data_IF_665726002536
#
_entry.id   IF_665726002536
#
_cell.length_a   1.000
_cell.length_b   1.000
_cell.length_c   1.000
_cell.angle_alpha   90.00
_cell.angle_beta   90.00
_cell.angle_gamma   90.00
#
_symmetry.space_group_name_H-M   'P 1'
#
loop_
_entity.id
_entity.type
_entity.pdbx_description
1 polymer ?
#
# COMPACT_ATOMS: atom_id res chain seq x y z
N UNK A 1 10.40 5.69 12.87
CA UNK A 1 10.51 6.42 12.22
C UNK A 1 9.24 7.87 12.86
N UNK A 2 9.74 8.94 12.94
CA UNK A 2 9.09 10.07 13.44
C UNK A 2 8.24 11.24 12.19
N UNK A 3 8.10 11.20 11.39
CA UNK A 3 8.33 11.87 9.90
C UNK A 3 8.17 11.44 8.59
N UNK A 4 7.29 11.37 7.78
CA UNK A 4 6.90 11.75 6.49
C UNK A 4 6.67 12.42 5.84
N UNK A 5 7.42 12.70 4.47
CA UNK A 5 7.33 14.01 3.89
C UNK A 5 6.93 13.58 2.10
N UNK A 6 5.96 13.66 1.96
CA UNK A 6 5.38 13.43 0.72
C UNK A 6 5.42 14.62 -0.81
N UNK A 7 6.49 14.29 -1.54
CA UNK A 7 6.86 15.49 -2.56
C UNK A 7 6.31 14.54 -4.28
N UNK A 8 5.77 14.02 -3.99
CA UNK A 8 4.77 12.93 -5.37
C UNK A 8 3.77 13.72 -6.11
N UNK A 9 3.16 15.09 -5.08
CA UNK A 9 2.16 16.04 -5.68
C UNK A 9 2.87 17.53 -5.59
N UNK A 10 2.10 18.32 -6.03
CA UNK A 10 2.38 19.75 -6.62
C UNK A 10 2.78 20.11 -5.16
N UNK A 11 1.87 19.77 -4.22
CA UNK A 11 2.52 20.22 -2.42
C UNK A 11 3.34 19.39 -2.10
N UNK A 12 3.88 19.90 -1.45
CA UNK A 12 4.76 18.97 -0.18
C UNK A 12 3.64 18.78 0.84
N UNK A 13 3.94 17.53 1.53
CA UNK A 13 2.64 16.86 2.22
C UNK A 13 3.79 15.86 3.36
N UNK A 14 3.62 17.05 4.81
CA UNK A 14 4.50 16.78 5.59
C UNK A 14 3.38 15.50 6.99
N UNK A 15 3.75 14.40 6.98
CA UNK A 15 3.20 13.90 8.07
C UNK A 15 3.58 13.67 9.38
N UNK A 16 3.26 14.04 10.04
CA UNK A 16 4.08 13.58 11.63
C UNK A 16 3.70 12.31 12.03
N UNK A 17 4.53 11.50 12.06
CA UNK A 17 3.95 10.02 12.86
C UNK A 17 4.09 9.59 15.04
N UNK A 18 2.70 9.53 15.39
CA UNK A 18 2.67 9.29 16.73
C UNK A 18 2.36 8.25 17.09
N UNK A 19 3.40 7.19 17.98
CA UNK A 19 3.27 6.11 18.44
C UNK A 19 2.75 5.92 19.95
N UNK A 20 2.56 5.03 20.81
CA UNK A 20 1.96 4.48 22.22
C UNK A 20 3.38 4.14 22.82
N UNK A 21 3.19 4.02 23.73
CA UNK A 21 3.95 3.38 24.79
C UNK A 21 4.98 2.11 24.83
N UNK A 22 3.73 1.12 23.80
CA UNK A 22 4.39 -0.10 23.17
C UNK A 22 4.68 0.20 22.05
N UNK A 23 5.18 1.44 21.06
CA UNK A 23 5.66 1.68 19.83
C UNK A 23 4.20 1.37 18.82
N UNK A 24 3.00 1.01 19.42
CA UNK A 24 2.36 0.86 18.29
C UNK A 24 2.54 2.53 17.73
N UNK A 25 1.66 2.68 16.35
CA UNK A 25 1.14 3.90 15.42
C UNK A 25 0.15 3.98 16.42
N UNK A 26 -0.19 5.20 16.62
CA UNK A 26 -1.43 5.72 17.15
C UNK A 26 -2.13 6.71 16.25
N UNK A 27 -0.92 7.62 15.22
CA UNK A 27 -1.34 8.97 14.12
C UNK A 27 -0.37 8.62 13.37
N UNK A 28 -0.73 8.48 11.66
CA UNK A 28 0.05 9.05 10.73
C UNK A 28 -0.66 10.27 9.87
N UNK A 29 0.21 11.16 10.14
CA UNK A 29 -0.43 12.87 10.07
C UNK A 29 -1.27 12.96 10.99
N UNK A 30 -2.54 13.06 10.24
CA UNK A 30 -3.55 13.50 11.12
C UNK A 30 -4.81 12.22 10.80
N UNK A 31 -4.23 11.43 10.69
CA UNK A 31 -5.00 10.10 10.52
C UNK A 31 -4.95 9.29 11.60
N UNK A 32 -5.61 8.76 12.65
CA UNK A 32 -5.82 8.31 13.90
C UNK A 32 -5.62 6.57 13.46
N UNK A 33 -5.00 5.90 14.43
CA UNK A 33 -5.21 4.67 14.31
C UNK A 33 -5.76 4.07 15.49
N UNK A 34 -6.50 3.47 15.82
CA UNK A 34 -6.72 2.42 17.21
C UNK A 34 -7.11 1.07 17.11
N UNK A 35 -6.61 0.85 18.55
CA UNK A 35 -6.83 -0.86 18.34
C UNK A 35 -7.39 -1.20 19.97
N UNK A 36 -8.67 -1.96 19.42
CA UNK A 36 -10.13 -2.08 20.29
C UNK A 36 -9.92 -4.01 19.99
N UNK A 37 -10.07 -4.74 21.03
CA UNK A 37 -9.39 -6.05 20.80
C UNK A 37 -8.69 -6.74 19.17
N UNK A 38 -9.57 -7.46 19.05
CA UNK A 38 -9.11 -7.99 17.40
C UNK A 38 -9.86 -6.94 16.60
N UNK A 39 -9.76 -5.85 16.72
CA UNK A 39 -9.99 -4.91 15.51
C UNK A 39 -8.88 -3.76 15.66
N UNK A 40 -8.14 -3.29 14.19
CA UNK A 40 -7.74 -2.24 13.98
C UNK A 40 -8.51 -1.31 13.26
N UNK A 41 -8.79 0.42 13.43
CA UNK A 41 -9.46 1.26 12.96
C UNK A 41 -8.79 2.19 12.59
N UNK A 42 -8.50 2.84 10.99
CA UNK A 42 -8.09 3.62 10.64
C UNK A 42 -9.27 4.85 9.61
N UNK A 43 -8.86 5.87 10.72
CA UNK A 43 -9.28 6.96 10.43
C UNK A 43 -9.46 7.57 9.26
N UNK A 44 -10.19 8.99 8.86
CA UNK A 44 -9.94 9.53 7.63
C UNK A 44 -8.30 9.87 7.25
N UNK A 45 -8.29 9.85 5.71
CA UNK A 45 -7.04 10.04 5.11
C UNK A 45 -7.42 10.88 3.96
N UNK A 46 -7.11 12.00 3.88
CA UNK A 46 -6.89 12.48 2.55
C UNK A 46 -5.69 12.68 1.43
N UNK A 47 -4.56 12.11 2.26
CA UNK A 47 -3.70 13.14 1.62
C UNK A 47 -2.40 12.02 0.86
N UNK A 48 -2.90 10.54 0.05
CA UNK A 48 -2.21 10.28 -0.79
C UNK A 48 -2.40 10.57 -2.23
N UNK A 49 -1.45 11.00 -3.49
CA UNK A 49 -1.78 11.67 -4.41
C UNK A 49 -2.87 10.41 -5.51
N UNK A 50 -3.66 9.76 -4.85
CA UNK A 50 -3.93 8.59 -5.59
C UNK A 50 -5.41 8.78 -6.17
N UNK A 51 -6.37 10.09 -6.51
CA UNK A 51 -6.94 10.05 -6.37
C UNK A 51 -8.49 10.13 -5.55
N UNK A 52 -8.66 8.72 -4.94
CA UNK A 52 -9.43 8.12 -3.95
C UNK A 52 -8.79 8.62 -2.99
N UNK A 53 -9.96 9.02 -1.89
CA UNK A 53 -10.15 9.12 -0.46
C UNK A 53 -10.63 8.50 0.55
N UNK A 54 -9.70 7.84 1.19
CA UNK A 54 -10.39 6.85 2.39
C UNK A 54 -11.19 7.52 3.55
N UNK A 55 -12.21 7.45 3.38
CA UNK A 55 -13.46 8.19 5.08
C UNK A 55 -12.73 6.99 6.55
N UNK A 56 -12.95 5.61 5.92
CA UNK A 56 -12.04 5.02 7.04
C UNK A 56 -12.00 3.83 6.62
N UNK A 57 -11.25 3.14 7.26
CA UNK A 57 -10.92 1.41 7.44
C UNK A 57 -10.85 0.79 8.87
N UNK A 58 -11.79 -0.43 8.58
CA UNK A 58 -11.86 -1.31 10.49
C UNK A 58 -11.00 -2.68 9.51
N UNK A 59 -10.13 -2.77 9.99
CA UNK A 59 -9.05 -4.44 9.74
C UNK A 59 -9.52 -5.17 10.87
N UNK A 60 -10.38 -6.37 10.92
CA UNK A 60 -10.78 -7.70 11.57
C UNK A 60 -9.25 -8.49 11.66
N UNK A 61 -8.92 -9.18 12.92
CA UNK A 61 -7.54 -9.52 13.16
C UNK A 61 -7.63 -10.91 13.52
N UNK A 62 -7.34 -12.13 13.16
CA UNK A 62 -7.72 -13.46 13.41
C UNK A 62 -6.46 -13.64 13.28
N UNK A 63 -5.40 -14.88 14.83
CA UNK A 63 -4.78 -15.37 14.97
C UNK A 63 -3.37 -14.86 14.62
N UNK A 64 -3.54 -13.31 14.67
CA UNK A 64 -2.29 -12.51 14.40
C UNK A 64 -2.32 -11.60 12.74
N UNK A 65 -3.27 -12.17 12.11
CA UNK A 65 -3.26 -11.50 11.06
C UNK A 65 -4.38 -10.94 10.40
N UNK A 66 -4.77 -9.98 9.81
CA UNK A 66 -5.84 -9.46 9.00
C UNK A 66 -6.56 -10.44 8.52
N UNK A 67 -7.76 -10.67 8.42
CA UNK A 67 -8.73 -11.82 7.71
C UNK A 67 -9.65 -10.97 6.66
N UNK A 68 -10.15 -9.76 6.93
CA UNK A 68 -11.14 -9.33 6.56
C UNK A 68 -10.93 -7.37 6.93
N UNK A 69 -11.61 -7.08 5.79
CA UNK A 69 -11.48 -5.49 6.12
C UNK A 69 -12.66 -5.09 5.66
N UNK A 70 -13.35 -3.45 6.20
CA UNK A 70 -14.09 -3.47 5.61
C UNK A 70 -14.18 -1.28 5.50
N UNK A 71 -13.72 -0.90 4.49
CA UNK A 71 -13.32 -0.06 4.69
C UNK A 71 -14.50 1.36 3.70
N UNK A 72 -14.65 2.55 3.81
CA UNK A 72 -15.82 3.65 3.36
C UNK A 72 -14.64 4.73 2.65
N UNK A 73 -14.95 4.75 1.18
CA UNK A 73 -14.05 5.47 -0.03
C UNK A 73 -14.65 6.12 -0.70
N UNK A 74 -13.86 7.45 -1.36
CA UNK A 74 -14.39 7.99 -2.98
C UNK A 74 -13.35 6.63 -3.74
N UNK A 75 -14.31 6.61 -4.53
CA UNK A 75 -14.34 5.62 -5.74
C UNK A 75 -14.66 6.44 -7.18
N UNK A 76 -12.91 6.63 -8.20
CA UNK A 76 -13.84 7.20 -9.25
C UNK A 76 -14.23 5.87 -10.27
N UNK A 77 -15.19 5.89 -11.05
CA UNK A 77 -15.81 4.83 -11.99
C UNK A 77 -15.86 6.06 -13.05
N UNK A 78 -15.14 5.64 -14.11
CA UNK A 78 -14.92 6.41 -15.64
C UNK A 78 -14.64 7.81 -14.87
N UNK A 79 -15.84 8.75 -15.57
CA UNK A 79 -15.75 10.00 -15.54
C UNK A 79 -16.61 10.51 -14.19
N UNK A 80 -17.06 9.38 -13.07
CA UNK A 80 -18.23 9.84 -12.32
C UNK A 80 -17.45 9.64 -10.72
N UNK A 81 -17.52 9.89 -9.09
CA UNK A 81 -16.94 9.37 -8.21
C UNK A 81 -18.07 8.98 -6.90
N UNK A 82 -17.75 7.90 -6.56
CA UNK A 82 -18.68 7.22 -6.05
C UNK A 82 -18.17 7.44 -4.47
N UNK A 83 -19.06 7.63 -3.37
CA UNK A 83 -18.61 7.21 -1.92
C UNK A 83 -19.35 5.69 -1.60
N UNK A 84 -18.30 4.93 -1.85
CA UNK A 84 -18.50 3.17 -1.89
C UNK A 84 -17.71 2.62 -0.30
N UNK A 85 -18.55 1.51 -0.24
CA UNK A 85 -18.57 0.62 1.04
C UNK A 85 -17.28 -0.76 0.06
N UNK A 86 -16.14 -0.66 0.23
CA UNK A 86 -15.12 -1.84 0.13
C UNK A 86 -15.21 -2.87 0.84
N UNK A 87 -15.22 -4.39 0.86
CA UNK A 87 -15.36 -5.24 1.34
C UNK A 87 -14.13 -5.99 1.19
N UNK A 88 -13.16 -6.56 1.71
CA UNK A 88 -11.94 -6.93 1.29
C UNK A 88 -11.58 -8.40 2.29
N UNK A 89 -11.65 -9.39 1.52
CA UNK A 89 -10.94 -10.55 2.28
C UNK A 89 -9.27 -10.36 1.86
N UNK A 90 -8.46 -11.16 3.04
CA UNK A 90 -7.06 -12.01 2.92
C UNK A 90 -7.28 -13.03 3.36
N UNK A 91 -6.29 -13.72 2.53
CA UNK A 91 -6.20 -15.22 2.20
C UNK A 91 -4.94 -15.38 1.91
N UNK A 92 -4.03 -16.28 3.11
CA UNK A 92 -3.10 -16.87 3.26
C UNK A 92 -2.68 -18.27 2.47
N UNK A 93 -1.74 -18.67 1.70
CA UNK A 93 -1.53 -20.09 1.37
C UNK A 93 0.11 -19.78 0.88
N UNK A 94 0.25 -20.45 2.71
CA UNK A 94 2.10 -20.46 2.45
C UNK A 94 2.40 -19.18 2.75
N UNK A 95 3.43 -18.77 2.06
CA UNK A 95 3.75 -17.13 1.79
C UNK A 95 2.85 -16.42 1.15
N UNK A 96 2.18 -16.59 -0.09
CA UNK A 96 1.40 -16.23 -0.40
C UNK A 96 0.01 -15.71 -0.40
N UNK A 97 -0.21 -14.34 -0.49
CA UNK A 97 -1.55 -14.27 0.08
C UNK A 97 -2.37 -13.37 -1.38
N UNK A 98 -3.83 -13.73 -0.83
CA UNK A 98 -4.44 -13.31 -2.08
C UNK A 98 -5.49 -12.26 -0.94
N UNK A 99 -5.82 -11.16 -2.11
CA UNK A 99 -6.47 -10.25 -1.33
C UNK A 99 -7.80 -9.85 -2.25
N UNK A 100 -9.03 -10.18 -2.15
CA UNK A 100 -10.66 -9.76 -2.86
C UNK A 100 -10.63 -8.96 -2.31
N UNK A 101 -11.40 -7.87 -3.16
CA UNK A 101 -11.71 -6.75 -2.67
C UNK A 101 -13.23 -6.40 -3.90
N UNK A 102 -14.73 -6.15 -3.14
CA UNK A 102 -15.23 -5.44 -3.56
C UNK A 102 -15.84 -4.78 -3.51
N UNK A 103 -16.20 -3.44 -4.22
CA UNK A 103 -16.90 -2.12 -3.95
C UNK A 103 -18.34 -2.21 -4.34
N UNK A 104 -19.18 -1.56 -3.53
CA UNK A 104 -20.51 -1.43 -3.37
C UNK A 104 -20.82 0.12 -3.58
N UNK A 105 -21.47 1.10 -4.63
CA UNK A 105 -21.72 2.47 -3.66
C UNK A 105 -22.64 2.33 -2.47
N UNK A 106 -22.43 3.47 -1.50
CA UNK A 106 -23.13 3.42 -0.18
C UNK A 106 -24.97 3.73 -0.19
N UNK A 107 -25.23 4.27 -1.34
CA UNK A 107 -26.61 4.89 -1.66
C UNK A 107 -27.50 3.78 -1.93
N UNK A 108 -27.07 2.71 -2.72
CA UNK A 108 -28.03 1.73 -3.35
C UNK A 108 -27.09 0.46 -3.76
N UNK A 109 -26.36 0.10 -2.98
CA UNK A 109 -25.44 -0.92 -2.97
C UNK A 109 -25.23 -1.85 -4.85
N UNK A 110 -25.50 -1.18 -5.25
CA UNK A 110 -24.68 -1.26 -6.69
C UNK A 110 -23.02 -1.60 -6.75
N UNK A 111 -22.86 -2.76 -7.73
CA UNK A 111 -21.70 -3.26 -7.91
C UNK A 111 -20.62 -1.76 -8.57
N UNK A 112 -20.08 -1.98 -7.97
CA UNK A 112 -18.87 -0.45 -8.98
C UNK A 112 -17.64 -1.51 -9.57
N UNK A 113 -17.00 -2.00 -8.79
CA UNK A 113 -15.78 -2.88 -9.39
C UNK A 113 -15.16 -3.52 -8.36
N UNK A 114 -14.56 -5.15 -8.78
CA UNK A 114 -13.92 -5.97 -8.42
C UNK A 114 -12.44 -6.02 -8.17
N UNK A 115 -11.66 -6.17 -7.65
CA UNK A 115 -9.99 -6.27 -7.37
C UNK A 115 -9.91 -7.29 -6.81
N UNK A 116 -8.89 -8.17 -7.40
CA UNK A 116 -8.48 -9.54 -6.84
C UNK A 116 -6.71 -9.26 -6.90
N UNK A 117 -6.16 -9.09 -6.13
CA UNK A 117 -4.53 -9.37 -5.70
C UNK A 117 -4.10 -10.78 -5.33
N UNK A 118 -3.19 -11.03 -6.28
CA UNK A 118 -1.93 -12.26 -6.19
C UNK A 118 -0.66 -11.69 -5.40
N UNK A 119 -0.31 -11.92 -4.73
CA UNK A 119 1.26 -11.65 -4.00
C UNK A 119 2.34 -13.06 -4.07
N UNK A 120 3.12 -13.02 -4.80
CA UNK A 120 3.53 -14.34 -4.63
C UNK A 120 5.08 -13.68 -4.12
N UNK A 121 5.83 -14.57 -3.34
CA UNK A 121 7.09 -14.39 -2.38
C UNK A 121 8.14 -15.71 -2.66
N UNK A 122 8.85 -15.14 -3.01
CA UNK A 122 10.58 -16.02 -3.08
C UNK A 122 10.79 -16.69 -1.75
N UNK A 123 11.55 -17.78 -1.84
CA UNK A 123 12.27 -18.62 -0.72
C UNK A 123 12.96 -17.86 0.32
N UNK A 124 13.09 -16.45 0.44
CA UNK A 124 14.27 -15.22 1.28
C UNK A 124 12.73 -14.26 1.66
N UNK A 125 11.67 -15.30 1.37
CA UNK A 125 10.07 -13.95 1.80
C UNK A 125 10.20 -12.60 1.11
N UNK A 126 10.92 -12.42 -0.16
CA UNK A 126 10.79 -11.24 -0.92
C UNK A 126 9.38 -11.23 -1.86
N UNK A 127 8.98 -10.49 -2.17
CA UNK A 127 7.42 -9.97 -2.75
C UNK A 127 8.21 -9.96 -4.09
N UNK A 128 7.69 -11.22 -4.92
CA UNK A 128 8.82 -11.31 -6.53
C UNK A 128 7.74 -10.80 -7.56
N UNK A 129 6.28 -10.88 -7.23
CA UNK A 129 5.24 -11.19 -7.92
C UNK A 129 4.03 -10.19 -7.32
N UNK A 130 3.52 -9.32 -8.06
CA UNK A 130 2.02 -9.05 -7.87
C UNK A 130 1.12 -9.11 -9.31
N UNK A 131 0.02 -10.47 -8.99
CA UNK A 131 -1.29 -10.22 -10.12
C UNK A 131 -2.16 -9.40 -9.97
N UNK A 132 -2.51 -8.18 -10.63
CA UNK A 132 -3.63 -7.73 -9.95
C UNK A 132 -4.72 -8.20 -11.26
N UNK A 133 -6.18 -8.35 -11.15
CA UNK A 133 -7.50 -8.63 -12.03
C UNK A 133 -8.43 -7.35 -11.52
N UNK A 134 -8.75 -6.63 -12.33
CA UNK A 134 -9.81 -5.74 -11.92
C UNK A 134 -11.01 -5.91 -12.70
N UNK A 135 -12.13 -6.13 -12.22
CA UNK A 135 -13.63 -6.38 -12.79
C UNK A 135 -14.23 -5.12 -13.02
N UNK A 136 -14.42 -4.49 -13.74
CA UNK A 136 -15.69 -3.25 -13.46
C UNK A 136 -16.81 -3.64 -13.53
N UNK A 137 -18.09 -2.67 -13.56
CA UNK A 137 -19.46 -2.61 -13.71
C UNK A 137 -19.82 -3.72 -14.78
N UNK A 138 -19.80 -3.30 -15.92
CA UNK A 138 -19.47 -3.64 -17.30
C UNK A 138 -19.23 -4.76 -17.70
N UNK A 139 -18.78 -5.55 -16.75
CA UNK A 139 -17.99 -6.93 -16.93
C UNK A 139 -16.58 -6.94 -17.99
N UNK A 140 -16.19 -5.44 -17.93
CA UNK A 140 -14.44 -5.84 -18.64
C UNK A 140 -13.59 -5.69 -17.37
N UNK A 141 -12.29 -6.42 -18.16
CA UNK A 141 -11.54 -6.95 -17.82
C UNK A 141 -10.15 -6.18 -17.92
N UNK A 142 -9.31 -5.81 -16.73
CA UNK A 142 -8.23 -5.58 -17.18
C UNK A 142 -6.98 -5.93 -15.92
N UNK A 143 -5.90 -5.94 -16.50
CA UNK A 143 -4.91 -7.18 -15.43
C UNK A 143 -3.90 -6.05 -15.36
N UNK A 144 -2.83 -6.77 -14.43
CA UNK A 144 -1.36 -6.09 -14.38
C UNK A 144 -0.75 -6.94 -13.55
N UNK A 145 0.51 -7.11 -14.45
CA UNK A 145 1.57 -8.50 -13.68
C UNK A 145 2.60 -7.48 -13.68
N UNK A 146 2.81 -7.37 -12.09
CA UNK A 146 4.02 -6.90 -11.89
C UNK A 146 5.15 -7.27 -11.42
N UNK A 147 6.81 -7.19 -11.52
CA UNK A 147 7.57 -7.78 -11.10
C UNK A 147 9.13 -6.95 -10.16
N UNK A 148 9.04 -7.75 -9.30
CA UNK A 148 10.72 -6.94 -8.44
C UNK A 148 11.71 -7.66 -8.56
N UNK A 149 12.96 -6.76 -8.90
CA UNK A 149 13.90 -7.55 -8.68
C UNK A 149 14.96 -6.84 -7.56
N UNK A 150 15.92 -7.81 -6.71
CA UNK A 150 16.02 -7.46 -6.10
C UNK A 150 17.62 -7.76 -6.04
N UNK A 151 18.26 -7.59 -6.61
CA UNK A 151 19.65 -7.87 -7.18
C UNK A 151 20.64 -7.22 -6.51
N UNK A 152 20.17 -5.74 -6.26
CA UNK A 152 21.46 -5.07 -5.85
C UNK A 152 21.14 -5.20 -3.84
N UNK A 153 20.62 -6.48 -3.49
CA UNK A 153 20.43 -7.08 -2.23
C UNK A 153 20.48 -5.44 -1.48
N UNK A 154 19.60 -4.64 -1.60
CA UNK A 154 18.59 -3.05 -0.51
C UNK A 154 18.34 -3.54 0.22
N UNK A 155 18.70 -3.67 1.48
CA UNK A 155 18.21 -4.35 2.84
C UNK A 155 18.17 -2.74 4.05
N UNK A 156 17.02 -2.41 4.66
CA UNK A 156 16.60 -1.69 5.29
C UNK A 156 16.55 -2.35 7.25
N UNK A 157 16.32 -1.41 7.77
CA UNK A 157 15.50 -1.60 9.25
C UNK A 157 15.21 -0.58 9.79
N UNK A 158 13.50 -0.77 10.04
CA UNK A 158 12.95 0.25 10.68
C UNK A 158 11.19 -0.78 11.13
N UNK A 159 10.79 0.34 11.99
CA UNK A 159 9.65 0.20 12.64
C UNK A 159 8.64 -0.35 11.62
N UNK A 160 8.52 0.48 10.57
CA UNK A 160 7.35 0.13 9.38
C UNK A 160 7.41 -0.20 8.31
N UNK A 161 6.85 -1.06 7.21
CA UNK A 161 7.18 -1.95 6.15
C UNK A 161 7.54 -0.67 5.08
N UNK A 162 8.82 -0.53 5.09
CA UNK A 162 8.88 0.77 4.04
C UNK A 162 8.36 0.49 1.91
N UNK A 163 8.82 -1.38 2.15
CA UNK A 163 7.77 -1.19 1.32
C UNK A 163 6.80 -1.16 0.32
N UNK A 164 5.87 -0.68 1.37
CA UNK A 164 4.53 -0.18 0.98
C UNK A 164 4.48 1.16 -0.02
N UNK A 165 5.74 1.81 0.18
CA UNK A 165 5.70 3.06 -0.37
C UNK A 165 6.52 2.42 -2.29
N UNK A 166 6.23 1.76 -2.55
CA UNK A 166 6.68 1.25 -3.96
C UNK A 166 6.23 -0.41 -4.26
N UNK A 167 5.53 -0.82 -3.36
CA UNK A 167 4.81 -2.34 -4.09
C UNK A 167 3.39 -1.80 -4.42
N UNK A 168 2.98 -2.59 -5.53
CA UNK A 168 1.57 -2.55 -6.09
C UNK A 168 0.38 -2.85 -4.86
N UNK A 169 -0.62 -2.40 -4.76
CA UNK A 169 -1.80 -2.23 -4.26
C UNK A 169 -3.24 -1.45 -4.50
N UNK A 170 -4.31 -1.96 -4.39
CA UNK A 170 -5.68 -1.23 -4.36
C UNK A 170 -6.22 -0.72 -3.29
N UNK A 171 -5.88 0.59 -3.13
CA UNK A 171 -6.68 1.55 -2.17
C UNK A 171 -5.79 1.70 -1.12
N UNK A 172 -6.11 3.32 -0.14
CA UNK A 172 -5.19 3.45 0.66
C UNK A 172 -5.36 2.34 2.16
N UNK A 173 -6.84 1.78 2.23
CA UNK A 173 -6.61 0.82 3.14
C UNK A 173 -5.30 -0.33 2.61
N UNK A 174 -4.86 -0.71 1.78
CA UNK A 174 -3.96 -1.68 0.99
C UNK A 174 -2.87 -1.18 1.40
N UNK A 175 -2.14 0.20 1.85
CA UNK A 175 -1.56 0.80 2.07
C UNK A 175 -0.77 0.57 3.60
N UNK A 176 -1.95 0.90 4.26
CA UNK A 176 -2.04 0.57 5.23
C UNK A 176 -1.69 -1.08 5.88
N UNK A 177 -2.67 -1.83 5.22
CA UNK A 177 -2.15 -2.90 5.55
C UNK A 177 -0.75 -3.57 5.21
N UNK A 178 -0.21 -3.47 4.43
CA UNK A 178 1.50 -3.52 4.26
C UNK A 178 2.25 -3.09 5.00
N UNK A 179 1.94 -1.42 5.49
CA UNK A 179 2.79 -0.65 5.87
C UNK A 179 3.19 -1.43 7.28
N UNK A 180 1.99 -1.33 7.96
CA UNK A 180 1.86 -1.73 9.75
C UNK A 180 2.01 -3.32 9.52
N UNK A 181 2.36 -4.10 8.86
CA UNK A 181 2.46 -5.65 9.03
C UNK A 181 1.24 -6.44 8.96
N UNK A 182 -0.03 -6.23 8.29
CA UNK A 182 -1.12 -7.01 9.03
C UNK A 182 -1.47 -8.42 8.57
N UNK A 183 0.06 -8.57 7.78
CA UNK A 183 -0.39 -9.93 7.00
C UNK A 183 0.82 -10.60 7.59
N UNK A 184 1.46 -10.04 8.79
CA UNK A 184 2.77 -10.75 9.28
C UNK A 184 3.57 -11.67 8.41
N UNK A 185 4.12 -10.67 7.23
CA UNK A 185 5.11 -10.84 6.36
C UNK A 185 6.37 -11.36 6.98
N UNK A 186 6.70 -12.64 6.30
CA UNK A 186 7.93 -13.59 6.92
C UNK A 186 9.16 -12.29 6.63
N UNK A 187 9.68 -11.49 5.26
CA UNK A 187 10.26 -10.53 5.32
C UNK A 187 9.97 -9.18 5.50
N UNK A 188 10.59 -8.28 6.28
CA UNK A 188 10.11 -6.60 6.03
C UNK A 188 11.29 -5.86 5.67
N UNK A 189 12.67 -6.37 5.10
CA UNK A 189 13.83 -5.63 5.21
C UNK A 189 14.22 -5.50 3.81
N UNK A 190 13.73 -6.53 2.74
CA UNK A 190 13.95 -6.32 1.12
C UNK A 190 13.60 -5.14 1.02
N UNK A 191 14.20 -4.12 -0.06
CA UNK A 191 13.69 -3.24 -0.92
C UNK A 191 13.91 -3.85 -2.58
N UNK A 192 12.55 -3.32 -3.27
CA UNK A 192 13.14 -3.66 -4.99
C UNK A 192 14.06 -3.02 -5.51
N UNK A 193 15.22 -2.74 -6.49
CA UNK A 193 15.69 -2.10 -6.92
C UNK A 193 15.28 -1.44 -8.02
N UNK A 194 14.14 -2.63 -8.87
CA UNK A 194 13.51 -1.97 -9.96
C UNK A 194 12.19 -2.68 -10.30
N UNK A 195 11.29 -2.46 -10.69
CA UNK A 195 10.06 -2.62 -11.12
C UNK A 195 9.65 -2.77 -12.26
N UNK A 196 8.89 -3.78 -12.72
CA UNK A 196 8.56 -4.15 -14.39
C UNK A 196 7.09 -4.11 -14.19
N UNK A 197 6.13 -3.50 -14.97
CA UNK A 197 4.75 -3.56 -15.07
C UNK A 197 4.61 -4.11 -16.55
N UNK A 198 3.65 -4.91 -16.57
CA UNK A 198 3.31 -5.82 -17.29
C UNK A 198 1.77 -5.71 -17.70
N UNK A 199 0.75 -4.86 -18.44
CA UNK A 199 -0.38 -4.64 -18.35
C UNK A 199 -0.95 -5.27 -19.79
N UNK A 200 -2.26 -5.69 -19.16
CA UNK A 200 -3.03 -6.48 -20.09
C UNK A 200 -2.07 -7.38 -21.14
N UNK A 201 -1.33 -8.66 -20.37
CA UNK A 201 -0.62 -9.12 -21.11
C UNK A 201 0.18 -8.43 -22.34
N UNK A 202 0.89 -7.71 -21.94
CA UNK A 202 1.42 -7.04 -22.70
C UNK A 202 1.19 -5.59 -23.68
N UNK A 203 0.31 -5.77 -23.88
CA UNK A 203 -0.41 -4.72 -24.45
C UNK A 203 -0.03 -3.20 -24.16
N UNK A 204 0.35 -2.77 -22.68
CA UNK A 204 1.60 -2.32 -22.70
C UNK A 204 2.22 -2.84 -21.26
N UNK A 205 3.38 -2.25 -21.80
CA UNK A 205 4.60 -2.18 -20.13
C UNK A 205 5.94 -1.06 -19.99
N UNK A 206 6.00 -1.02 -18.63
CA UNK A 206 6.37 -0.02 -17.73
C UNK A 206 7.76 -0.66 -17.01
N UNK A 207 8.68 0.18 -17.01
CA UNK A 207 9.86 -0.42 -15.96
C UNK A 207 10.30 1.19 -15.77
N UNK A 208 10.32 1.19 -13.95
CA UNK A 208 11.07 2.05 -13.26
C UNK A 208 12.07 1.84 -12.28
N UNK A 209 12.97 2.27 -12.29
CA UNK A 209 14.17 2.60 -11.02
C UNK A 209 13.76 2.60 -9.35
N UNK A 210 13.63 1.98 -9.00
CA UNK A 210 13.55 2.62 -7.34
C UNK A 210 15.07 2.59 -7.05
N UNK A 211 15.38 4.35 -6.24
CA UNK A 211 16.39 4.68 -5.49
C UNK A 211 16.35 4.72 -4.00
N UNK A 212 17.18 4.71 -3.42
CA UNK A 212 16.81 4.73 -1.69
C UNK A 212 18.06 5.73 -1.62
N UNK A 213 17.67 6.38 -0.56
CA UNK A 213 18.89 6.59 0.43
C UNK A 213 19.04 6.43 1.71
N UNK A 214 19.91 5.72 2.13
CA UNK A 214 19.96 5.12 3.58
C UNK A 214 21.36 6.08 4.37
N UNK A 215 20.70 6.16 5.48
CA UNK A 215 21.18 7.12 6.49
C UNK A 215 21.85 5.81 7.75
N UNK A 216 22.31 5.63 8.16
CA UNK A 216 23.13 4.55 9.23
C UNK A 216 22.06 2.90 9.01
N UNK A 217 22.04 2.62 7.62
CA UNK A 217 20.58 1.30 7.57
C UNK A 217 19.28 1.62 7.17
N UNK A 218 19.18 3.13 7.69
CA UNK A 218 17.86 3.29 7.82
C UNK A 218 17.26 4.52 6.39
N UNK A 219 16.33 3.79 5.41
CA UNK A 219 16.36 4.84 4.48
C UNK A 219 15.37 6.28 4.62
N UNK A 220 15.95 7.35 4.69
CA UNK A 220 16.02 8.20 4.85
C UNK A 220 15.22 9.31 3.39
N UNK A 221 15.03 8.99 2.32
CA UNK A 221 14.68 8.76 1.09
C UNK A 221 14.28 7.72 0.19
N UNK A 222 13.02 7.59 -0.57
CA UNK A 222 12.70 6.60 -1.30
C UNK A 222 12.25 7.62 -2.88
N UNK A 223 12.87 7.14 -3.97
CA UNK A 223 12.25 7.50 -5.20
C UNK A 223 11.98 6.65 -6.08
N UNK A 224 10.73 7.02 -6.92
CA UNK A 224 10.80 5.83 -8.13
C UNK A 224 10.97 6.43 -9.42
N UNK A 225 12.35 6.42 -10.40
CA UNK A 225 12.20 7.36 -11.64
C UNK A 225 12.13 6.17 -12.48
N UNK A 226 11.49 7.31 -13.52
CA UNK A 226 11.28 6.23 -15.02
C UNK A 226 12.73 7.57 -15.89
N UNK A 227 12.97 6.08 -16.70
CA UNK A 227 13.64 6.40 -17.75
C UNK A 227 15.19 7.39 -17.31
N UNK A 228 15.54 6.76 -15.79
CA UNK A 228 16.55 7.44 -14.86
C UNK A 228 16.74 8.81 -14.78
N UNK A 229 15.37 9.82 -15.56
CA UNK A 229 15.38 10.84 -14.86
C UNK A 229 14.12 11.45 -14.79
N UNK A 230 13.06 10.55 -15.10
CA UNK A 230 11.56 11.37 -15.03
C UNK A 230 11.13 10.87 -13.46
N UNK A 231 11.45 11.29 -12.61
CA UNK A 231 10.78 11.23 -11.33
C UNK A 231 9.20 11.29 -10.97
N UNK A 232 8.73 10.08 -10.62
CA UNK A 232 7.46 9.64 -10.60
C UNK A 232 6.89 9.80 -9.12
N UNK A 233 7.59 9.66 -7.84
CA UNK A 233 7.39 9.93 -6.51
C UNK A 233 8.46 9.90 -5.94
N UNK A 234 8.43 10.31 -4.40
CA UNK A 234 9.76 11.23 -3.63
C UNK A 234 9.16 11.12 -2.23
N UNK A 235 9.58 10.55 -1.38
CA UNK A 235 8.95 10.40 -0.11
C UNK A 235 10.42 10.51 1.08
N UNK A 236 10.36 11.19 1.36
CA UNK A 236 11.36 12.28 2.67
C UNK A 236 11.30 11.17 4.00
N UNK A 237 12.16 10.40 4.78
CA UNK A 237 11.75 9.84 5.84
C UNK A 237 12.47 10.62 6.88
N UNK A 238 11.95 10.64 8.40
CA UNK A 238 12.76 11.12 9.69
C UNK A 238 12.42 9.86 10.00
N UNK A 239 13.98 9.89 11.03
CA UNK A 239 14.06 9.61 12.63
C UNK A 239 14.01 9.74 13.74
N UNK A 240 14.41 10.69 13.45
CA UNK A 240 14.94 12.48 14.37
C UNK A 240 13.33 12.09 15.71
N UNK A 241 13.77 12.05 17.02
CA UNK A 241 12.75 12.37 18.09
C UNK A 241 12.36 13.69 17.58
N UNK A 242 11.31 13.85 17.54
CA UNK A 242 10.78 15.19 17.17
C UNK A 242 10.80 15.89 18.91
N UNK A 243 11.90 16.77 18.87
CA UNK A 243 12.10 17.86 20.08
C UNK A 243 10.91 18.90 20.00
#
# INVERSE_FOLDING_TARGET
>A
MTKVTDLTGEEEQVLKLEYDRDGKIIKYGDTPVRYEGDQITIGQMDCLNTGNKLCNVTFQIGKGKARESRARCMLKVGEEVYEADKQTVYDYKGDTIFINSDYRATSDYRFLKKVQGKYVFDQLGRLKEVMTVFTEANDSVSSCHTYYNYDNNINYQANLNLQAYVIDYDGVDSFFYFLLNLGQLRNRTALPNDIGYCMNHGLSTYNVHANYRLDDENPVRIEVLYNYTKLLSRIDLSYNPLN
#
